data_IF_955959716968
#
_entry.id   IF_955959716968
#
_cell.length_a   1.000
_cell.length_b   1.000
_cell.length_c   1.000
_cell.angle_alpha   90.00
_cell.angle_beta   90.00
_cell.angle_gamma   90.00
#
_symmetry.space_group_name_H-M   'P 1'
#
loop_
_entity.id
_entity.type
_entity.pdbx_description
1 polymer ?
#
# COMPACT_ATOMS: atom_id res chain seq x y z
N UNK A 1 20.53 -0.54 13.38
CA UNK A 1 21.72 -1.20 13.04
C UNK A 1 22.58 -0.94 13.00
N UNK A 2 23.77 -1.08 13.89
CA UNK A 2 24.88 -0.86 14.02
C UNK A 2 25.86 -1.44 12.76
N UNK A 3 26.70 0.30 12.39
CA UNK A 3 27.71 -0.05 11.38
C UNK A 3 28.70 -1.14 11.55
N UNK A 4 29.59 -1.70 10.59
CA UNK A 4 30.08 -2.40 10.53
C UNK A 4 31.60 -1.82 11.13
N UNK A 5 31.78 -0.64 11.55
CA UNK A 5 33.05 0.49 11.75
C UNK A 5 32.24 0.76 13.13
N UNK A 6 31.99 0.10 14.19
CA UNK A 6 31.40 1.22 14.98
C UNK A 6 32.14 0.19 16.20
N UNK A 7 32.75 1.29 16.53
CA UNK A 7 33.83 1.14 17.98
C UNK A 7 33.15 0.78 19.08
N UNK A 8 31.73 1.14 19.31
CA UNK A 8 30.79 1.18 20.45
C UNK A 8 29.28 0.56 19.87
N UNK A 9 29.37 -0.63 19.71
CA UNK A 9 27.94 -1.43 20.34
C UNK A 9 27.25 -1.36 21.21
N UNK A 10 26.21 -1.38 22.07
CA UNK A 10 25.92 -1.92 23.27
C UNK A 10 26.40 -2.76 24.08
N UNK A 11 27.05 -4.13 23.29
CA UNK A 11 28.21 -5.01 23.84
C UNK A 11 29.45 -3.96 23.80
N UNK A 12 29.65 -3.30 23.47
CA UNK A 12 31.30 -2.85 23.25
C UNK A 12 31.36 -1.75 24.44
N UNK A 13 30.11 -0.97 24.94
CA UNK A 13 29.86 -0.34 26.01
C UNK A 13 30.01 -0.79 27.32
N UNK A 14 29.06 -1.94 27.17
CA UNK A 14 28.84 -2.81 28.53
C UNK A 14 30.85 -3.38 28.54
N UNK A 15 30.96 -3.92 28.28
CA UNK A 15 32.60 -4.34 27.82
C UNK A 15 33.53 -2.95 28.72
N UNK A 16 33.38 -1.71 28.07
CA UNK A 16 33.73 -0.61 28.63
C UNK A 16 33.45 -0.42 30.46
N UNK A 17 32.34 -0.51 30.53
CA UNK A 17 32.03 -0.66 31.75
C UNK A 17 32.49 -1.85 32.53
N UNK A 18 31.98 -2.59 32.51
CA UNK A 18 32.58 -4.31 33.37
C UNK A 18 34.41 -3.48 33.54
N UNK A 19 35.16 -3.65 32.60
CA UNK A 19 36.20 -3.22 33.13
C UNK A 19 36.19 -2.25 33.97
N UNK A 20 35.46 -1.32 33.95
CA UNK A 20 36.23 -0.02 34.49
C UNK A 20 35.42 -0.25 36.24
N UNK A 21 34.17 -1.09 36.37
CA UNK A 21 33.88 -1.85 37.75
C UNK A 21 34.81 -2.55 37.92
N UNK A 22 35.67 -3.06 38.03
CA UNK A 22 36.92 -3.91 38.22
C UNK A 22 37.77 -3.41 38.49
N UNK A 23 37.88 -2.25 38.77
CA UNK A 23 38.95 -1.60 39.62
C UNK A 23 40.06 -0.79 38.32
N UNK A 24 39.49 -0.87 37.01
CA UNK A 24 40.52 -0.27 36.14
C UNK A 24 40.08 1.33 35.73
N UNK A 25 41.26 1.80 35.78
CA UNK A 25 41.05 3.53 35.33
C UNK A 25 40.79 3.58 34.09
N UNK A 26 39.45 4.62 34.22
CA UNK A 26 38.65 4.92 32.94
C UNK A 26 39.52 5.06 31.41
N UNK A 27 40.73 6.26 32.04
CA UNK A 27 41.95 6.37 30.73
C UNK A 27 42.10 5.05 30.02
N UNK A 28 42.81 4.36 30.73
CA UNK A 28 43.32 3.40 30.23
C UNK A 28 42.45 2.35 29.33
N UNK A 29 41.11 2.03 29.87
CA UNK A 29 40.07 1.55 29.01
C UNK A 29 39.85 1.82 28.02
N UNK A 30 39.67 3.45 27.63
CA UNK A 30 39.49 4.21 26.66
C UNK A 30 40.14 4.39 25.91
N UNK A 31 41.64 4.43 26.21
CA UNK A 31 42.49 3.94 25.18
C UNK A 31 43.00 2.88 24.62
N UNK A 32 42.08 1.38 25.57
CA UNK A 32 42.29 0.48 24.87
C UNK A 32 41.07 0.31 23.72
N UNK A 33 40.32 0.86 24.17
CA UNK A 33 38.75 0.76 22.97
C UNK A 33 39.00 1.77 21.65
N UNK A 34 40.46 2.61 21.66
CA UNK A 34 40.08 3.65 21.00
C UNK A 34 38.92 4.23 21.14
N UNK A 35 38.65 5.12 22.09
CA UNK A 35 38.06 6.27 21.89
C UNK A 35 38.09 7.27 22.94
N UNK A 36 37.60 8.13 23.23
CA UNK A 36 37.95 9.73 23.71
C UNK A 36 37.27 8.84 25.62
N UNK A 37 38.19 9.53 26.33
CA UNK A 37 37.71 9.71 27.94
C UNK A 37 36.55 10.49 28.08
N UNK A 38 36.19 11.69 27.34
CA UNK A 38 34.85 11.77 27.67
C UNK A 38 33.76 10.97 27.38
N UNK A 39 33.98 10.43 25.93
CA UNK A 39 33.24 9.56 26.05
C UNK A 39 32.96 7.94 26.60
N UNK A 40 34.28 7.70 27.28
CA UNK A 40 33.99 6.57 28.30
C UNK A 40 33.19 6.79 29.48
N UNK A 41 34.00 8.12 30.34
CA UNK A 41 33.09 8.74 31.50
C UNK A 41 31.16 8.99 31.16
N UNK A 42 31.63 9.05 30.42
CA UNK A 42 29.65 9.67 29.60
C UNK A 42 29.27 8.37 29.97
N UNK A 43 29.67 7.14 29.67
CA UNK A 43 29.09 6.00 29.15
C UNK A 43 28.76 5.24 30.56
N UNK A 44 29.99 5.44 31.17
CA UNK A 44 30.00 4.87 32.94
C UNK A 44 28.97 5.49 33.80
N UNK A 45 28.46 6.77 33.83
CA UNK A 45 27.70 7.81 34.06
C UNK A 45 26.68 7.40 33.85
N UNK A 46 25.75 7.01 32.71
CA UNK A 46 24.67 6.47 32.09
C UNK A 46 24.72 4.50 32.87
N UNK A 47 25.63 4.11 32.85
CA UNK A 47 25.49 3.05 33.51
C UNK A 47 25.14 2.61 34.78
N UNK A 48 25.97 3.84 35.63
CA UNK A 48 25.72 4.05 37.14
C UNK A 48 24.30 4.47 37.48
N UNK A 49 23.82 5.56 36.28
CA UNK A 49 22.09 5.98 36.94
C UNK A 49 21.33 5.38 36.19
N UNK A 50 21.25 4.60 35.19
CA UNK A 50 20.42 4.19 34.46
C UNK A 50 20.63 2.05 34.14
N UNK A 51 21.56 1.77 34.53
CA UNK A 51 22.02 0.42 34.37
C UNK A 51 22.22 0.03 33.25
N UNK A 52 21.85 -0.90 32.86
CA UNK A 52 21.95 -1.41 31.33
C UNK A 52 20.97 -0.70 30.01
N UNK A 53 19.94 -0.12 30.69
CA UNK A 53 18.95 0.27 29.62
C UNK A 53 19.68 1.76 29.08
N UNK A 54 20.58 2.42 30.14
CA UNK A 54 21.60 3.67 29.94
C UNK A 54 22.85 3.38 28.92
N UNK A 55 22.74 2.05 28.49
CA UNK A 55 23.55 1.70 27.03
C UNK A 55 23.09 1.74 25.91
N UNK A 56 21.76 1.95 25.71
CA UNK A 56 21.31 1.75 24.44
C UNK A 56 21.55 3.32 24.34
N UNK A 57 21.03 3.02 22.49
CA UNK A 57 21.16 4.16 21.35
C UNK A 57 20.00 4.83 22.21
N UNK A 58 19.74 6.54 22.39
CA UNK A 58 18.91 7.37 22.50
C UNK A 58 18.81 7.83 21.28
N UNK A 59 17.19 8.44 21.00
CA UNK A 59 16.88 9.14 19.95
C UNK A 59 17.98 9.74 19.57
N UNK A 60 18.49 10.62 18.30
CA UNK A 60 19.52 11.68 18.46
C UNK A 60 18.13 12.89 18.09
N UNK A 61 16.84 12.98 17.45
CA UNK A 61 15.71 13.86 17.69
C UNK A 61 15.79 14.67 18.59
N UNK A 62 15.93 16.14 18.24
CA UNK A 62 15.71 17.18 19.29
C UNK A 62 13.97 17.13 19.80
N UNK A 63 14.79 17.48 21.43
CA UNK A 63 13.44 17.54 22.34
C UNK A 63 12.57 18.21 22.30
N UNK A 64 12.79 19.28 21.83
CA UNK A 64 11.81 20.12 20.45
C UNK A 64 11.96 20.93 19.43
N UNK A 65 11.27 21.36 18.67
CA UNK A 65 11.58 22.17 17.10
C UNK A 65 10.34 22.93 17.00
N UNK A 66 11.25 24.26 17.44
CA UNK A 66 10.22 25.10 17.95
C UNK A 66 9.74 25.75 16.36
N UNK A 67 10.41 25.90 15.23
CA UNK A 67 10.05 26.23 14.11
C UNK A 67 9.12 25.18 13.28
N UNK A 68 8.62 23.95 14.29
CA UNK A 68 7.30 23.23 13.98
C UNK A 68 6.51 23.97 13.38
N UNK A 69 5.80 23.89 12.46
CA UNK A 69 4.44 24.18 11.82
C UNK A 69 3.55 23.78 12.55
N UNK A 70 2.99 24.94 13.27
CA UNK A 70 1.57 24.58 13.88
C UNK A 70 0.33 24.05 13.53
N UNK A 71 0.21 23.40 14.99
CA UNK A 71 -1.04 22.08 13.97
C UNK A 71 -2.50 22.70 13.54
N UNK A 72 -2.67 23.50 13.80
CA UNK A 72 -3.47 24.52 13.19
C UNK A 72 -3.09 24.54 11.69
N UNK A 73 -2.08 25.04 11.00
CA UNK A 73 -1.98 24.86 9.61
C UNK A 73 -1.42 23.65 9.36
N UNK A 74 -0.90 22.45 10.42
CA UNK A 74 -0.62 20.67 9.30
C UNK A 74 -2.05 21.29 8.82
N UNK A 75 -3.18 21.05 9.89
CA UNK A 75 -4.84 20.28 9.57
C UNK A 75 -5.35 20.92 8.21
N UNK A 76 -5.04 22.50 7.98
CA UNK A 76 -5.33 23.11 7.01
C UNK A 76 -4.55 22.35 5.69
N UNK A 77 -3.46 21.96 5.69
CA UNK A 77 -2.64 21.10 4.73
C UNK A 77 -3.65 20.26 4.35
N UNK A 78 -3.74 19.34 5.39
CA UNK A 78 -4.31 17.89 5.04
C UNK A 78 -5.78 18.41 4.66
N UNK A 79 -6.84 19.12 5.13
CA UNK A 79 -7.89 19.30 4.36
C UNK A 79 -7.66 19.56 3.14
N UNK A 80 -7.14 20.80 2.45
CA UNK A 80 -6.83 20.81 1.23
C UNK A 80 -6.20 19.80 0.12
N UNK A 81 -5.68 18.50 1.15
CA UNK A 81 -5.21 17.54 0.85
C UNK A 81 -6.21 16.60 0.02
N UNK A 82 -6.60 16.26 1.20
CA UNK A 82 -7.90 15.27 0.90
C UNK A 82 -9.35 15.87 0.43
N UNK A 83 -9.62 16.90 1.08
CA UNK A 83 -10.55 17.23 -0.12
C UNK A 83 -11.06 18.07 -1.36
N UNK A 84 -9.63 18.67 -1.69
CA UNK A 84 -9.26 19.54 -3.21
C UNK A 84 -8.25 18.31 -4.10
N UNK A 85 -7.43 17.33 -3.26
CA UNK A 85 -6.43 16.69 -3.78
C UNK A 85 -5.53 17.23 -4.56
N UNK A 86 -5.01 18.44 -4.01
CA UNK A 86 -3.91 19.76 -4.16
C UNK A 86 -2.97 18.81 -4.23
N UNK A 87 -1.54 19.07 -4.70
CA UNK A 87 -0.10 18.78 -4.43
C UNK A 87 0.76 19.87 -3.60
N UNK A 88 1.78 19.76 -3.29
CA UNK A 88 2.57 20.53 -2.39
C UNK A 88 2.21 21.56 -3.36
N UNK A 89 2.90 22.06 -4.27
CA UNK A 89 2.98 23.20 -5.16
C UNK A 89 1.59 24.13 -5.42
N UNK A 90 0.74 23.31 -5.13
CA UNK A 90 -0.69 24.13 -5.18
C UNK A 90 -0.78 24.55 -3.77
N UNK A 91 -0.99 23.58 -2.88
CA UNK A 91 -0.76 24.08 -1.04
C UNK A 91 -0.38 25.25 -0.88
N UNK A 92 1.11 25.17 -1.68
CA UNK A 92 1.93 25.74 -0.72
C UNK A 92 1.68 27.59 -0.75
N UNK A 93 1.76 28.08 -2.14
CA UNK A 93 1.00 29.36 -2.38
C UNK A 93 -0.32 29.15 -1.92
N UNK A 94 -1.51 28.73 -1.34
CA UNK A 94 -2.36 29.08 -0.68
C UNK A 94 -2.55 29.19 0.39
N UNK A 95 -1.57 28.84 1.60
CA UNK A 95 -1.30 28.44 2.74
C UNK A 95 -0.06 29.84 3.21
N UNK A 96 0.98 30.51 2.31
CA UNK A 96 2.08 30.90 2.60
C UNK A 96 3.16 30.12 2.84
N UNK A 97 3.15 28.48 2.29
CA UNK A 97 3.80 27.98 2.73
C UNK A 97 4.95 27.12 1.66
N UNK A 98 6.25 27.06 1.66
CA UNK A 98 7.78 26.44 1.06
C UNK A 98 6.67 24.91 0.41
N UNK A 99 6.59 24.91 -0.83
CA UNK A 99 6.04 23.15 -0.89
C UNK A 99 6.70 22.14 -0.22
N UNK A 100 8.21 22.34 0.16
CA UNK A 100 9.10 20.82 1.16
C UNK A 100 7.90 21.06 2.35
N UNK A 101 8.20 22.19 2.98
CA UNK A 101 7.32 22.03 4.19
C UNK A 101 5.79 21.48 4.45
N UNK A 102 4.99 21.59 3.04
CA UNK A 102 3.92 20.88 2.91
C UNK A 102 4.25 19.48 2.80
N UNK A 103 4.83 19.10 1.89
CA UNK A 103 5.72 17.67 1.62
C UNK A 103 5.90 17.18 2.70
N UNK A 104 6.60 17.67 3.48
CA UNK A 104 6.89 17.15 4.85
C UNK A 104 5.53 16.74 6.06
N UNK A 105 5.03 18.12 5.93
CA UNK A 105 3.50 17.86 7.09
C UNK A 105 2.76 16.33 6.44
N UNK A 106 2.25 16.39 5.18
CA UNK A 106 1.91 15.23 4.19
C UNK A 106 2.32 13.83 4.33
N UNK A 107 3.68 13.76 4.49
CA UNK A 107 4.07 12.11 4.84
C UNK A 107 4.33 12.38 6.28
N UNK A 108 4.52 13.01 7.27
CA UNK A 108 4.36 12.84 8.63
C UNK A 108 2.51 12.23 8.83
N UNK A 109 1.55 12.95 8.18
CA UNK A 109 0.49 12.28 8.27
C UNK A 109 0.14 11.22 6.83
N UNK A 110 0.78 10.58 6.19
CA UNK A 110 0.83 9.76 5.44
C UNK A 110 -0.12 9.91 4.25
N UNK A 111 -0.25 11.05 3.72
CA UNK A 111 -1.17 11.54 2.76
C UNK A 111 -0.66 12.28 1.50
N UNK A 112 0.84 12.30 1.33
CA UNK A 112 2.27 12.17 0.63
C UNK A 112 1.78 11.88 -0.62
N UNK A 113 1.28 10.30 -1.27
CA UNK A 113 1.09 9.88 -2.45
C UNK A 113 -0.43 10.06 -2.45
N UNK A 114 -1.11 10.69 -4.05
CA UNK A 114 -2.09 10.81 -4.20
C UNK A 114 -2.75 9.29 -4.70
N UNK A 115 -2.01 8.70 -5.37
CA UNK A 115 -2.26 7.50 -5.42
C UNK A 115 -2.50 6.55 -4.31
N UNK A 116 -2.61 7.03 -3.19
CA UNK A 116 -2.56 6.24 -2.01
C UNK A 116 -4.24 6.71 -1.29
N UNK A 117 -4.90 8.05 -1.78
CA UNK A 117 -5.56 8.61 -2.16
C UNK A 117 -7.18 7.66 -2.84
N UNK A 118 -8.13 7.67 -2.34
CA UNK A 118 -9.54 7.00 -3.00
C UNK A 118 -9.94 8.11 -3.91
N UNK A 119 -10.12 8.14 -5.35
CA UNK A 119 -10.56 8.98 -6.33
C UNK A 119 -11.94 10.10 -5.99
N UNK A 120 -12.58 9.10 -5.56
CA UNK A 120 -13.92 10.20 -4.86
C UNK A 120 -13.66 10.24 -3.55
N UNK A 121 -13.40 9.94 -2.93
CA UNK A 121 -13.62 9.98 -1.44
C UNK A 121 -12.20 10.75 -0.83
N UNK A 122 -11.32 10.62 -1.18
CA UNK A 122 -9.83 10.96 -1.03
C UNK A 122 -9.34 10.25 1.02
N UNK A 123 -9.89 9.32 0.75
CA UNK A 123 -9.88 8.52 2.16
C UNK A 123 -8.34 7.76 1.26
N UNK A 124 -7.68 7.61 2.54
CA UNK A 124 -6.44 6.30 2.14
C UNK A 124 -6.65 4.94 1.96
N UNK A 125 -6.47 4.35 0.44
CA UNK A 125 -6.87 3.02 -0.17
C UNK A 125 -6.46 2.16 0.56
N UNK A 126 -7.00 1.38 1.24
CA UNK A 126 -7.23 0.37 2.21
C UNK A 126 -6.95 -0.91 1.33
N UNK A 127 -6.19 -1.50 0.84
CA UNK A 127 -6.03 -2.42 0.12
C UNK A 127 -6.39 -3.85 0.95
N UNK A 128 -7.47 -4.52 0.85
CA UNK A 128 -7.80 -6.07 1.47
C UNK A 128 -7.10 -6.91 0.34
N UNK A 129 -6.93 -8.07 1.46
CA UNK A 129 -7.34 -9.38 0.70
C UNK A 129 -8.09 -10.72 1.64
N UNK A 130 -9.19 -11.16 0.93
CA UNK A 130 -9.78 -12.21 2.12
C UNK A 130 -9.16 -13.28 2.33
N UNK A 131 -8.94 -13.84 3.66
CA UNK A 131 -8.23 -14.90 4.42
C UNK A 131 -8.43 -16.12 3.71
N UNK A 132 -9.16 -16.74 3.31
CA UNK A 132 -9.36 -18.31 2.42
C UNK A 132 -10.03 -18.03 0.93
N UNK A 133 -9.52 -19.05 0.05
CA UNK A 133 -10.16 -19.41 -1.20
C UNK A 133 -11.58 -18.92 -1.11
N UNK A 134 -12.34 -18.61 -1.84
CA UNK A 134 -14.19 -18.34 -1.74
C UNK A 134 -14.79 -17.49 -1.47
N UNK A 135 -14.11 -16.73 -0.21
CA UNK A 135 -14.46 -15.91 0.70
C UNK A 135 -15.35 -14.50 -0.22
N UNK A 136 -14.65 -14.17 -1.26
CA UNK A 136 -15.25 -13.18 -2.24
C UNK A 136 -14.78 -13.47 -3.55
N UNK A 137 -15.77 -13.15 -4.37
CA UNK A 137 -15.31 -13.14 -5.95
C UNK A 137 -15.55 -11.95 -6.44
N UNK A 138 -14.98 -11.14 -7.20
CA UNK A 138 -14.98 -10.07 -7.75
C UNK A 138 -15.45 -10.16 -9.34
N UNK A 139 -16.64 -10.11 -9.73
CA UNK A 139 -17.02 -10.26 -10.79
C UNK A 139 -17.16 -8.68 -11.74
N UNK A 140 -16.71 -8.45 -13.24
CA UNK A 140 -16.69 -7.45 -13.58
C UNK A 140 -16.92 -7.58 -15.21
N UNK A 141 -17.61 -6.83 -16.08
CA UNK A 141 -18.29 -7.21 -17.33
C UNK A 141 -17.55 -6.01 -17.99
N UNK A 142 -16.15 -6.13 -19.11
CA UNK A 142 -15.82 -5.39 -19.60
C UNK A 142 -16.15 -5.38 -21.15
N UNK A 143 -17.32 -4.12 -21.19
CA UNK A 143 -17.37 -3.86 -22.92
C UNK A 143 -16.58 -3.18 -23.57
N UNK A 144 -16.01 -4.40 -24.80
CA UNK A 144 -14.93 -3.86 -25.63
C UNK A 144 -14.88 -3.71 -27.15
N UNK A 145 -14.65 -3.22 -27.71
CA UNK A 145 -15.40 -3.19 -29.38
C UNK A 145 -14.50 -4.56 -30.28
N UNK A 146 -15.21 -5.29 -31.08
CA UNK A 146 -14.62 -6.60 -31.64
C UNK A 146 -13.60 -6.04 -32.65
N UNK A 147 -12.68 -6.77 -32.33
CA UNK A 147 -11.48 -6.95 -33.85
C UNK A 147 -11.56 -7.69 -34.39
N UNK A 148 -12.27 -6.88 -36.01
CA UNK A 148 -12.42 -8.01 -37.12
C UNK A 148 -11.46 -8.81 -37.13
N UNK A 149 -11.81 -10.12 -37.79
CA UNK A 149 -11.18 -11.05 -38.49
C UNK A 149 -10.10 -10.61 -39.29
N UNK A 150 -9.12 -11.15 -39.26
CA UNK A 150 -7.91 -10.64 -39.88
C UNK A 150 -6.63 -9.27 -39.05
N UNK A 151 -7.69 -8.74 -37.86
CA UNK A 151 -7.27 -7.52 -37.14
C UNK A 151 -7.12 -6.21 -36.95
N UNK A 152 -6.81 -5.55 -36.42
CA UNK A 152 -6.91 -4.06 -36.72
C UNK A 152 -5.86 -3.31 -37.43
N UNK A 153 -5.95 -2.04 -36.87
CA UNK A 153 -5.01 -0.89 -37.71
C UNK A 153 -3.74 -1.62 -37.20
N UNK A 154 -3.15 -2.02 -36.02
CA UNK A 154 -1.96 -2.22 -35.35
C UNK A 154 -1.29 -3.05 -36.35
N UNK A 155 -1.90 -4.27 -37.20
CA UNK A 155 -1.74 -4.98 -37.97
C UNK A 155 -1.69 -4.42 -39.56
N UNK A 156 -2.50 -3.94 -40.17
CA UNK A 156 -2.73 -3.25 -41.19
C UNK A 156 -2.18 -1.88 -41.58
N UNK A 157 -1.65 -1.41 -40.62
CA UNK A 157 -1.17 -0.09 -40.26
C UNK A 157 -2.77 1.44 -39.96
N UNK A 158 -2.82 2.50 -40.15
CA UNK A 158 -3.42 3.55 -39.86
C UNK A 158 -4.28 3.78 -41.16
N UNK A 159 -3.26 3.64 -42.08
CA UNK A 159 -3.99 4.24 -43.56
C UNK A 159 -4.73 3.42 -43.64
N UNK A 160 -4.44 1.46 -43.89
CA UNK A 160 -5.67 0.61 -45.02
C UNK A 160 -6.79 0.10 -43.60
N UNK A 161 -6.95 0.84 -42.70
CA UNK A 161 -8.21 0.36 -41.62
C UNK A 161 -9.31 0.88 -42.61
N UNK A 162 -10.16 0.25 -42.57
CA UNK A 162 -11.71 0.49 -42.99
C UNK A 162 -12.19 1.03 -42.26
N UNK A 163 -12.75 2.69 -42.89
CA UNK A 163 -13.47 3.31 -41.80
C UNK A 163 -13.80 3.25 -40.82
N UNK A 164 -13.51 4.06 -39.17
CA UNK A 164 -13.98 3.83 -38.11
C UNK A 164 -15.74 3.40 -37.87
N UNK A 165 -16.07 3.75 -38.75
CA UNK A 165 -17.69 3.45 -38.93
C UNK A 165 -17.95 2.08 -39.41
N UNK A 166 -17.54 1.36 -39.74
CA UNK A 166 -18.17 -0.09 -39.72
C UNK A 166 -17.63 -0.82 -38.53
N UNK A 167 -19.14 -0.39 -37.67
CA UNK A 167 -19.20 -0.67 -36.65
C UNK A 167 -19.63 -2.68 -36.64
N UNK A 168 -18.14 -2.97 -35.62
CA UNK A 168 -18.13 -4.72 -36.08
C UNK A 168 -19.06 -5.20 -34.53
N UNK A 169 -19.59 -4.53 -33.86
CA UNK A 169 -20.06 -4.66 -32.64
C UNK A 169 -19.24 -4.56 -31.70
N UNK A 170 -19.68 -5.11 -30.25
CA UNK A 170 -19.15 -5.12 -29.24
C UNK A 170 -19.14 -6.41 -28.52
N UNK A 171 -18.23 -6.94 -27.81
CA UNK A 171 -17.78 -8.35 -27.10
C UNK A 171 -18.11 -7.59 -25.50
N UNK A 172 -18.46 -8.65 -24.57
CA UNK A 172 -18.43 -8.60 -23.84
C UNK A 172 -17.71 -9.87 -22.87
N UNK A 173 -16.60 -8.90 -21.56
CA UNK A 173 -15.77 -10.03 -21.40
C UNK A 173 -16.27 -10.40 -20.32
N UNK A 174 -16.92 -11.46 -19.60
CA UNK A 174 -17.30 -11.58 -18.09
C UNK A 174 -16.05 -12.21 -17.50
N UNK A 175 -15.80 -11.57 -16.72
CA UNK A 175 -14.72 -12.20 -15.96
C UNK A 175 -14.95 -12.40 -14.37
N UNK A 176 -14.50 -13.09 -13.61
CA UNK A 176 -14.78 -13.89 -12.12
C UNK A 176 -13.17 -14.00 -11.85
N UNK A 177 -12.95 -13.17 -10.16
CA UNK A 177 -11.67 -13.63 -9.81
C UNK A 177 -11.68 -13.82 -8.26
N UNK A 178 -11.23 -14.75 -7.80
CA UNK A 178 -11.19 -15.14 -6.72
C UNK A 178 -10.50 -13.77 -5.70
N UNK A 179 -10.60 -13.10 -4.65
CA UNK A 179 -9.87 -12.73 -4.04
C UNK A 179 -8.54 -12.68 -3.20
N UNK A 180 -8.88 -14.10 -2.77
CA UNK A 180 -7.41 -14.62 -2.10
C UNK A 180 -6.45 -15.35 -2.93
N UNK A 181 -6.97 -16.14 -4.29
CA UNK A 181 -5.82 -16.93 -4.83
C UNK A 181 -5.60 -16.15 -6.00
N UNK A 182 -6.69 -14.93 -6.47
CA UNK A 182 -6.41 -14.59 -7.43
C UNK A 182 -6.65 -15.21 -8.85
N UNK A 183 -6.82 -16.66 -8.85
CA UNK A 183 -7.67 -17.36 -10.39
C UNK A 183 -8.60 -16.44 -11.07
N UNK A 184 -8.51 -16.38 -11.77
CA UNK A 184 -9.65 -15.87 -12.91
C UNK A 184 -10.22 -16.27 -13.87
N UNK A 185 -11.52 -16.59 -13.94
CA UNK A 185 -12.42 -17.30 -14.92
C UNK A 185 -13.11 -15.94 -15.70
N UNK A 186 -12.62 -16.24 -17.46
CA UNK A 186 -13.30 -15.37 -18.14
C UNK A 186 -14.08 -15.84 -19.26
N UNK A 187 -15.05 -15.19 -19.76
CA UNK A 187 -15.73 -15.78 -20.75
C UNK A 187 -16.43 -14.45 -21.75
N UNK A 188 -16.15 -14.13 -23.27
CA UNK A 188 -16.67 -13.64 -24.07
C UNK A 188 -18.34 -13.78 -24.57
N UNK A 189 -18.90 -12.69 -24.40
CA UNK A 189 -20.21 -12.94 -24.81
C UNK A 189 -20.80 -11.81 -25.82
N UNK A 190 -21.63 -11.53 -26.32
CA UNK A 190 -22.74 -11.09 -26.76
C UNK A 190 -23.30 -10.02 -26.54
N UNK A 191 -23.73 -9.75 -24.91
CA UNK A 191 -24.31 -8.64 -24.11
C UNK A 191 -23.80 -8.70 -22.72
N UNK A 192 -24.16 -7.92 -21.80
CA UNK A 192 -24.04 -7.84 -20.15
C UNK A 192 -25.20 -8.09 -19.62
N UNK A 193 -26.11 -8.60 -20.41
CA UNK A 193 -27.41 -8.95 -19.46
C UNK A 193 -27.66 -9.56 -18.35
N UNK A 194 -28.66 -9.48 -17.45
CA UNK A 194 -28.52 -10.16 -16.00
C UNK A 194 -28.58 -11.48 -16.28
N UNK A 195 -29.39 -12.19 -17.46
CA UNK A 195 -29.43 -13.38 -18.12
C UNK A 195 -28.16 -14.80 -18.17
N UNK A 196 -27.11 -13.31 -18.68
CA UNK A 196 -25.58 -13.59 -19.44
C UNK A 196 -25.07 -13.96 -17.71
N UNK A 197 -25.08 -12.54 -17.57
CA UNK A 197 -24.51 -12.46 -16.09
C UNK A 197 -24.48 -13.82 -15.02
N UNK A 198 -25.78 -13.93 -15.08
CA UNK A 198 -26.34 -15.44 -13.80
C UNK A 198 -25.77 -16.68 -14.61
N UNK A 199 -25.84 -16.74 -15.75
CA UNK A 199 -25.60 -17.83 -16.60
C UNK A 199 -23.55 -18.07 -16.06
N UNK A 200 -23.05 -16.98 -16.95
CA UNK A 200 -21.83 -16.66 -16.49
C UNK A 200 -21.49 -17.12 -15.19
N UNK A 201 -22.02 -16.93 -14.07
CA UNK A 201 -21.63 -16.81 -12.74
C UNK A 201 -21.89 -18.15 -12.63
N UNK A 202 -22.85 -18.84 -12.60
CA UNK A 202 -23.41 -20.76 -12.45
C UNK A 202 -22.29 -21.05 -13.30
N UNK A 203 -21.30 -20.61 -14.39
CA UNK A 203 -20.35 -21.59 -15.24
C UNK A 203 -18.90 -21.37 -14.45
N UNK A 204 -18.61 -20.14 -14.09
CA UNK A 204 -17.84 -19.44 -13.18
C UNK A 204 -17.54 -20.23 -11.76
N UNK A 205 -18.95 -20.48 -11.11
CA UNK A 205 -19.26 -21.24 -9.68
C UNK A 205 -18.61 -22.78 -9.77
N UNK A 206 -18.81 -23.31 -11.08
CA UNK A 206 -18.65 -24.83 -11.50
C UNK A 206 -16.90 -24.75 -11.97
N UNK A 207 -16.25 -24.28 -12.63
CA UNK A 207 -15.16 -23.70 -13.15
C UNK A 207 -14.10 -23.48 -11.56
N UNK A 208 -14.70 -22.60 -10.73
CA UNK A 208 -14.16 -22.52 -9.07
C UNK A 208 -13.69 -24.13 -7.82
N UNK A 209 -15.18 -24.81 -8.44
CA UNK A 209 -14.91 -26.21 -7.81
C UNK A 209 -13.95 -27.04 -7.60
N UNK A 210 -13.86 -27.01 -9.77
CA UNK A 210 -12.56 -27.65 -9.98
C UNK A 210 -11.37 -27.08 -9.52
N UNK A 211 -11.20 -25.95 -9.67
CA UNK A 211 -10.09 -25.89 -8.73
C UNK A 211 -9.44 -25.66 -7.28
N UNK A 212 -10.37 -26.32 -6.83
CA UNK A 212 -10.77 -26.77 -5.02
C UNK A 212 -11.34 -25.26 -4.85
N UNK A 213 -11.76 -24.55 -4.92
CA UNK A 213 -12.35 -23.80 -3.90
C UNK A 213 -13.99 -24.08 -4.26
N UNK A 214 -14.31 -24.78 -3.65
CA UNK A 214 -16.09 -25.66 -3.46
C UNK A 214 -17.17 -24.41 -3.95
N UNK A 215 -16.86 -23.42 -3.01
CA UNK A 215 -18.06 -22.48 -2.43
C UNK A 215 -17.55 -20.70 -2.11
N UNK A 216 -18.53 -20.15 -3.03
CA UNK A 216 -17.98 -18.71 -2.96
C UNK A 216 -19.41 -18.37 -2.17
N UNK A 217 -18.47 -17.75 -1.01
CA UNK A 217 -19.64 -17.23 -0.13
C UNK A 217 -19.78 -15.82 -0.25
N UNK A 218 -19.29 -15.16 -1.12
CA UNK A 218 -19.52 -13.17 -1.57
C UNK A 218 -19.27 -13.22 -2.88
N UNK A 219 -19.80 -12.38 -3.57
CA UNK A 219 -19.92 -11.66 -4.74
C UNK A 219 -19.83 -10.31 -4.74
N UNK A 220 -18.54 -9.84 -5.47
CA UNK A 220 -18.75 -8.00 -5.59
C UNK A 220 -18.69 -8.20 -6.72
N UNK A 221 -19.63 -7.15 -7.48
CA UNK A 221 -19.55 -6.81 -8.73
C UNK A 221 -19.56 -5.26 -8.67
N UNK A 222 -18.96 -4.45 -10.15
CA UNK A 222 -19.08 -3.80 -9.82
C UNK A 222 -20.53 -3.11 -10.41
N UNK A 223 -20.78 -1.58 -9.49
CA UNK A 223 -22.46 -1.17 -10.08
C UNK A 223 -22.15 -0.27 -11.16
N UNK A 224 -22.14 -1.11 -12.18
CA UNK A 224 -22.32 -0.24 -13.50
C UNK A 224 -23.92 -0.87 -13.69
N UNK A 225 -24.92 -0.27 -13.92
CA UNK A 225 -26.36 -0.29 -14.09
C UNK A 225 -27.10 -1.69 -13.57
N UNK A 226 -26.91 -2.36 -13.07
CA UNK A 226 -27.61 -3.77 -12.40
C UNK A 226 -27.00 -4.06 -10.91
N UNK A 227 -28.34 -3.96 -10.15
CA UNK A 227 -28.05 -4.21 -8.74
C UNK A 227 -28.53 -5.97 -8.71
N UNK A 228 -27.58 -6.73 -8.70
CA UNK A 228 -27.05 -7.84 -8.19
C UNK A 228 -27.19 -8.08 -6.79
N UNK A 229 -28.42 -7.49 -6.00
CA UNK A 229 -28.37 -7.23 -4.83
C UNK A 229 -29.23 -8.41 -3.97
N UNK A 230 -29.39 -9.61 -4.70
CA UNK A 230 -29.48 -10.85 -4.05
C UNK A 230 -29.85 -12.15 -3.99
N UNK A 231 -28.40 -12.35 -4.85
CA UNK A 231 -27.83 -13.60 -5.56
C UNK A 231 -26.64 -14.38 -4.59
N UNK A 232 -27.10 -14.78 -3.15
CA UNK A 232 -26.49 -15.66 -2.50
C UNK A 232 -27.00 -17.31 -3.59
N UNK A 233 -25.66 -17.04 -4.32
CA UNK A 233 -25.44 -18.36 -5.19
C UNK A 233 -25.07 -19.44 -4.25
N UNK A 234 -25.76 -19.99 -3.26
CA UNK A 234 -25.33 -21.30 -2.84
C UNK A 234 -25.54 -22.08 -4.08
N UNK A 235 -24.15 -22.44 -4.13
CA UNK A 235 -23.65 -23.83 -5.05
C UNK A 235 -24.38 -24.93 -4.51
N UNK A 236 -25.54 -25.04 -4.51
CA UNK A 236 -26.33 -26.29 -4.23
C UNK A 236 -25.13 -27.82 -4.67
N UNK A 237 -25.05 -28.84 -3.28
CA UNK A 237 -24.06 -29.75 -3.76
C UNK A 237 -24.55 -30.65 -4.56
N UNK A 238 -23.65 -30.70 -5.75
CA UNK A 238 -24.05 -31.92 -7.13
C UNK A 238 -23.08 -32.33 -6.08
N UNK A 239 -24.42 -33.26 -6.06
CA UNK A 239 -24.13 -34.92 -5.36
C UNK A 239 -22.77 -35.65 -6.12
#
# INVERSE_FOLDING_TARGET
>A
MSHRNARLTVHGRRLLVERVLSGRPVAHVAAEMGISRATAHKWVRRWRTEGETGLLDRPSRPHTTPHRTPAHLEARVCRLRTGRKLGPARIGPILGLAPSTVHRILTRHHLHRLSFLDRPTGQLIRRYERARPGELVHIDVKKLGRIPDGGGWRIHGRAACPDRRRVTGFDYIHSAVDDHTRIAYSEVHTDEKAATCAAFLRRAAAFFATVGIPRIERVLSCPSSFELTDLIVTIAPLC
#
